data_IF_973551948412
#
_entry.id   IF_973551948412
#
_cell.length_a   1.000
_cell.length_b   1.000
_cell.length_c   1.000
_cell.angle_alpha   90.00
_cell.angle_beta   90.00
_cell.angle_gamma   90.00
#
_symmetry.space_group_name_H-M   'P 1'
#
loop_
_entity.id
_entity.type
_entity.pdbx_description
1 polymer ?
#
# COMPACT_ATOMS: atom_id res chain seq x y z
N UNK A 1 24.10 9.71 -17.95
CA UNK A 1 22.85 10.41 -17.61
C UNK A 1 22.71 12.17 -18.65
N UNK A 2 24.23 12.46 -18.72
CA UNK A 2 23.68 13.91 -19.92
C UNK A 2 23.25 13.29 -20.94
N UNK A 3 23.56 12.32 -21.63
CA UNK A 3 23.09 11.96 -22.94
C UNK A 3 21.30 12.42 -23.58
N UNK A 4 21.29 11.90 -22.10
CA UNK A 4 19.09 11.68 -21.79
C UNK A 4 18.96 12.93 -21.45
N UNK A 5 19.50 13.98 -20.90
CA UNK A 5 19.73 15.12 -20.86
C UNK A 5 19.63 16.10 -22.13
N UNK A 6 20.33 16.36 -22.74
CA UNK A 6 21.22 17.09 -24.04
C UNK A 6 19.89 16.00 -24.89
N UNK A 7 19.81 14.70 -24.85
CA UNK A 7 18.83 14.32 -26.19
C UNK A 7 17.36 14.56 -25.95
N UNK A 8 16.78 14.83 -24.44
CA UNK A 8 15.20 14.92 -24.32
C UNK A 8 14.67 13.69 -24.19
N UNK A 9 15.72 12.51 -23.51
CA UNK A 9 15.18 11.12 -23.34
C UNK A 9 14.94 11.07 -22.00
N UNK A 10 14.13 9.83 -21.77
CA UNK A 10 13.92 9.16 -19.88
C UNK A 10 15.17 8.25 -20.08
N UNK A 11 15.79 8.92 -19.11
CA UNK A 11 16.66 7.97 -17.97
C UNK A 11 16.17 6.61 -17.29
N UNK A 12 15.99 5.54 -18.61
CA UNK A 12 15.27 3.97 -18.35
C UNK A 12 15.97 3.27 -18.64
N UNK A 13 15.53 2.19 -17.75
CA UNK A 13 15.95 0.57 -17.98
C UNK A 13 14.67 -0.27 -18.46
N UNK A 14 14.82 -1.67 -19.19
CA UNK A 14 14.18 -2.13 -19.38
C UNK A 14 13.50 -3.08 -18.36
N UNK A 15 12.38 -3.32 -18.09
CA UNK A 15 12.20 -4.46 -17.47
C UNK A 15 11.52 -5.61 -18.71
N UNK A 16 11.94 -6.67 -17.89
CA UNK A 16 11.46 -8.00 -18.54
C UNK A 16 11.42 -9.17 -17.36
N UNK A 17 10.35 -9.66 -17.67
CA UNK A 17 9.36 -10.42 -16.77
C UNK A 17 9.37 -11.75 -17.46
N UNK A 18 9.73 -12.59 -16.43
CA UNK A 18 9.97 -14.21 -16.77
C UNK A 18 8.52 -14.68 -16.52
N UNK A 19 7.76 -15.45 -18.16
CA UNK A 19 6.14 -15.56 -18.05
C UNK A 19 6.42 -17.42 -18.72
N UNK A 20 5.41 -17.89 -18.14
CA UNK A 20 5.33 -19.13 -18.25
C UNK A 20 4.12 -19.84 -18.61
N UNK A 21 3.36 -19.69 -19.88
CA UNK A 21 1.76 -19.61 -20.67
C UNK A 21 1.71 -20.88 -19.61
N UNK A 22 0.01 -20.83 -19.64
CA UNK A 22 0.44 -22.37 -19.42
C UNK A 22 -1.50 -22.39 -20.48
N UNK A 23 -1.48 -23.81 -21.14
CA UNK A 23 -2.62 -23.71 -21.96
C UNK A 23 -3.01 -24.74 -21.64
N UNK A 24 -4.87 -25.30 -21.90
CA UNK A 24 -5.47 -26.56 -21.63
C UNK A 24 -5.74 -27.16 -22.59
N UNK A 25 -4.91 -28.16 -22.94
CA UNK A 25 -5.23 -29.38 -23.62
C UNK A 25 -7.11 -30.02 -23.85
N UNK A 26 -7.48 -29.30 -24.97
CA UNK A 26 -8.90 -29.23 -24.65
C UNK A 26 -9.72 -30.90 -24.78
N UNK A 27 -8.97 -31.86 -25.19
CA UNK A 27 -9.75 -33.51 -25.27
C UNK A 27 -9.06 -33.52 -23.83
N UNK A 28 -7.87 -33.51 -22.93
CA UNK A 28 -7.71 -34.20 -21.71
C UNK A 28 -8.27 -32.92 -20.46
N UNK A 29 -8.48 -31.79 -20.67
CA UNK A 29 -8.74 -30.89 -19.47
C UNK A 29 -7.44 -30.83 -18.91
N UNK A 30 -6.43 -30.90 -19.29
CA UNK A 30 -5.38 -30.77 -18.89
C UNK A 30 -4.22 -29.86 -18.80
N UNK A 31 -3.83 -28.77 -17.26
CA UNK A 31 -3.08 -27.96 -17.84
C UNK A 31 -1.66 -28.11 -18.33
N UNK A 32 -1.39 -28.20 -19.21
CA UNK A 32 0.07 -27.96 -19.55
C UNK A 32 1.06 -26.85 -19.65
N UNK A 33 2.13 -26.53 -19.21
CA UNK A 33 2.73 -25.41 -19.02
C UNK A 33 3.59 -25.15 -20.50
N UNK A 34 3.93 -24.39 -21.00
CA UNK A 34 4.94 -24.56 -22.16
C UNK A 34 6.27 -24.13 -21.67
N UNK A 35 7.32 -23.27 -22.61
CA UNK A 35 8.56 -22.69 -22.20
C UNK A 35 8.23 -20.97 -21.24
N UNK A 36 9.33 -21.39 -20.27
CA UNK A 36 9.09 -19.97 -19.78
C UNK A 36 10.09 -19.60 -20.36
N UNK A 37 9.79 -18.03 -20.69
CA UNK A 37 10.43 -16.95 -21.45
C UNK A 37 10.29 -15.71 -20.66
N UNK A 38 11.62 -15.03 -21.14
CA UNK A 38 11.30 -13.31 -20.75
C UNK A 38 11.01 -12.65 -21.50
N UNK A 39 10.50 -11.95 -21.14
CA UNK A 39 8.88 -10.98 -21.74
C UNK A 39 9.59 -9.95 -21.52
N UNK A 40 9.97 -8.52 -22.25
CA UNK A 40 9.84 -7.20 -22.22
C UNK A 40 8.42 -7.03 -21.86
N UNK A 41 8.28 -6.12 -20.94
CA UNK A 41 7.33 -5.49 -20.37
C UNK A 41 7.23 -4.03 -20.36
N UNK A 42 8.32 -3.24 -20.46
CA UNK A 42 8.44 -2.04 -20.46
C UNK A 42 9.94 -1.37 -20.07
N UNK A 43 9.67 -0.14 -20.20
CA UNK A 43 10.95 0.46 -19.34
C UNK A 43 10.39 1.41 -17.95
N UNK A 44 11.36 1.22 -17.40
CA UNK A 44 11.52 2.21 -16.15
C UNK A 44 12.08 2.85 -15.64
N UNK A 45 12.22 4.24 -15.61
CA UNK A 45 13.28 5.38 -14.94
C UNK A 45 14.01 5.10 -14.02
N UNK A 46 15.19 5.32 -13.96
CA UNK A 46 15.73 4.60 -12.91
C UNK A 46 16.08 6.20 -12.01
N UNK A 47 16.76 5.51 -11.22
CA UNK A 47 17.08 7.04 -9.91
C UNK A 47 18.93 6.95 -10.42
N UNK A 48 19.07 8.71 -10.55
CA UNK A 48 20.36 8.65 -11.02
C UNK A 48 21.43 8.33 -9.13
N UNK A 49 22.89 7.93 -9.56
CA UNK A 49 23.31 6.88 -8.17
C UNK A 49 22.68 6.21 -7.38
N UNK A 50 21.52 5.90 -7.84
CA UNK A 50 21.10 4.60 -7.00
C UNK A 50 21.51 3.30 -7.68
N UNK A 51 21.06 1.72 -6.49
CA UNK A 51 21.63 0.77 -6.96
C UNK A 51 21.62 -0.06 -8.24
N UNK A 52 20.84 0.83 -9.03
CA UNK A 52 20.35 0.15 -10.71
C UNK A 52 21.07 1.15 -11.46
N UNK A 53 21.46 2.26 -11.18
CA UNK A 53 22.31 3.25 -11.96
C UNK A 53 23.74 3.02 -12.01
N UNK A 54 24.22 2.71 -13.33
CA UNK A 54 25.65 2.70 -13.27
C UNK A 54 26.76 3.52 -12.81
N UNK A 55 26.15 4.62 -12.45
CA UNK A 55 26.61 5.64 -12.38
C UNK A 55 27.50 5.78 -10.17
N UNK A 56 26.60 5.03 -9.83
CA UNK A 56 26.97 4.47 -8.22
C UNK A 56 28.63 4.18 -8.27
N UNK A 57 28.58 2.82 -8.86
CA UNK A 57 29.79 2.15 -8.71
C UNK A 57 31.13 2.99 -9.34
N UNK A 58 31.15 4.42 -9.84
CA UNK A 58 32.10 5.11 -10.76
C UNK A 58 32.56 5.67 -9.56
N UNK A 59 33.89 5.69 -9.54
CA UNK A 59 34.78 6.71 -8.79
C UNK A 59 34.82 8.02 -9.70
N UNK A 60 35.26 9.11 -8.64
CA UNK A 60 34.81 10.56 -9.24
C UNK A 60 35.44 10.62 -10.39
N UNK A 61 37.09 10.20 -10.77
CA UNK A 61 37.17 10.46 -11.78
C UNK A 61 36.66 9.92 -12.68
N UNK A 62 36.34 8.92 -12.94
CA UNK A 62 35.25 8.42 -14.08
C UNK A 62 34.06 8.91 -14.14
N UNK A 63 33.61 9.01 -13.63
CA UNK A 63 32.05 10.47 -13.37
C UNK A 63 32.68 11.92 -14.08
N UNK A 64 33.87 12.51 -13.80
CA UNK A 64 34.21 13.77 -15.04
C UNK A 64 34.23 13.09 -15.75
N UNK A 65 35.11 12.14 -15.89
CA UNK A 65 35.67 11.67 -17.65
C UNK A 65 34.12 11.17 -18.22
N UNK A 66 33.37 10.90 -17.75
CA UNK A 66 31.58 10.56 -18.15
C UNK A 66 30.84 11.96 -18.72
N UNK A 67 31.75 13.17 -17.97
CA UNK A 67 30.69 14.55 -17.95
C UNK A 67 29.32 14.67 -17.22
N UNK A 68 29.98 13.92 -16.32
CA UNK A 68 28.68 13.84 -14.48
C UNK A 68 29.89 14.34 -14.01
N UNK A 69 29.27 15.59 -12.87
CA UNK A 69 29.80 15.73 -11.86
C UNK A 69 29.53 14.77 -10.43
N UNK A 70 30.83 14.88 -9.96
CA UNK A 70 30.91 13.83 -8.65
C UNK A 70 30.47 13.95 -7.19
N UNK A 71 30.05 15.67 -7.21
CA UNK A 71 29.51 16.54 -6.40
C UNK A 71 27.42 16.18 -6.24
N UNK A 72 27.25 15.53 -7.28
CA UNK A 72 25.87 15.44 -8.10
C UNK A 72 25.59 14.57 -6.79
N UNK A 73 24.63 15.04 -6.05
CA UNK A 73 24.23 14.01 -4.62
C UNK A 73 23.23 12.86 -5.52
N UNK A 74 22.92 13.06 -6.59
CA UNK A 74 21.91 11.84 -7.27
C UNK A 74 20.46 12.41 -6.72
N UNK A 75 19.51 10.77 -6.86
CA UNK A 75 18.31 10.67 -5.81
C UNK A 75 17.06 11.30 -6.76
N UNK A 76 17.38 11.54 -7.68
CA UNK A 76 16.14 11.89 -9.02
C UNK A 76 16.23 11.25 -9.97
N UNK A 77 15.00 11.70 -10.82
CA UNK A 77 15.12 10.88 -12.40
C UNK A 77 15.18 11.85 -13.70
N UNK A 78 15.25 11.60 -14.62
CA UNK A 78 15.68 12.04 -15.58
C UNK A 78 14.79 11.98 -16.67
N UNK A 79 13.43 12.28 -17.04
CA UNK A 79 11.90 12.19 -17.89
C UNK A 79 12.10 13.13 -18.41
N UNK A 80 12.15 13.06 -20.34
CA UNK A 80 12.31 13.86 -21.21
C UNK A 80 13.26 14.67 -21.00
N UNK A 81 14.36 14.46 -20.93
CA UNK A 81 15.76 15.43 -20.55
C UNK A 81 15.26 16.65 -19.21
N UNK A 82 14.19 16.29 -18.68
CA UNK A 82 13.83 17.28 -17.49
C UNK A 82 13.94 16.07 -16.02
N UNK A 83 14.91 16.67 -15.58
CA UNK A 83 15.36 16.26 -13.83
C UNK A 83 13.83 16.60 -13.13
N UNK A 84 13.55 15.34 -12.35
CA UNK A 84 12.33 15.44 -11.53
C UNK A 84 12.62 14.27 -10.28
N UNK A 85 12.54 15.20 -9.38
CA UNK A 85 12.25 14.68 -7.90
C UNK A 85 10.87 13.95 -7.39
N UNK A 86 11.06 13.18 -6.59
CA UNK A 86 10.06 12.16 -6.14
C UNK A 86 10.29 12.99 -4.62
N UNK A 87 9.14 13.63 -4.08
CA UNK A 87 8.92 14.62 -2.57
C UNK A 87 8.24 13.74 -1.83
N UNK A 88 9.09 13.42 -0.46
CA UNK A 88 8.10 12.75 0.43
C UNK A 88 7.03 13.21 1.30
N UNK A 89 5.89 12.51 1.15
CA UNK A 89 4.72 12.87 1.65
C UNK A 89 4.75 12.31 2.99
N UNK A 90 4.45 12.97 3.86
CA UNK A 90 4.20 12.65 5.09
C UNK A 90 2.56 12.30 5.15
N UNK A 91 1.96 11.21 5.65
CA UNK A 91 0.93 10.42 5.79
C UNK A 91 0.82 9.63 7.13
N UNK A 92 -0.94 9.68 7.59
CA UNK A 92 -0.85 9.08 8.78
C UNK A 92 -0.53 7.99 8.94
N UNK A 93 -0.03 7.45 9.88
CA UNK A 93 0.37 6.02 10.75
C UNK A 93 -0.87 5.62 9.94
N UNK A 94 -0.38 4.09 9.65
CA UNK A 94 -1.58 3.10 8.96
C UNK A 94 -1.33 1.92 9.79
N UNK A 95 -2.42 0.99 9.90
CA UNK A 95 -3.00 0.07 10.99
C UNK A 95 -2.90 0.85 12.09
N UNK A 96 -3.23 2.16 12.72
CA UNK A 96 -3.27 2.62 13.84
C UNK A 96 -4.88 3.38 13.82
N UNK A 97 -5.63 2.67 14.89
CA UNK A 97 -6.65 3.53 15.32
C UNK A 97 -6.84 4.74 15.81
N UNK A 98 -7.51 5.69 15.11
CA UNK A 98 -7.29 7.15 15.30
C UNK A 98 -8.86 7.13 16.01
N UNK A 99 -9.38 7.22 17.20
CA UNK A 99 -9.79 8.01 17.51
C UNK A 99 -10.41 9.83 18.15
N UNK A 100 -11.85 10.34 17.63
CA UNK A 100 -11.77 11.45 17.37
C UNK A 100 -13.37 11.54 18.18
N UNK A 101 -13.83 12.56 18.89
CA UNK A 101 -14.96 13.63 19.03
C UNK A 101 -15.67 14.21 17.79
N UNK A 102 -16.63 12.93 17.60
CA UNK A 102 -17.50 14.01 16.42
C UNK A 102 -17.99 15.21 16.61
N UNK A 103 -18.03 15.97 15.38
CA UNK A 103 -18.84 17.45 15.06
C UNK A 103 -19.90 17.68 15.92
N UNK A 104 -20.40 18.93 16.43
CA UNK A 104 -21.72 18.65 16.92
C UNK A 104 -22.83 18.93 16.11
N UNK A 105 -22.74 19.03 14.71
CA UNK A 105 -23.61 18.79 14.08
C UNK A 105 -23.71 17.37 13.10
N UNK A 106 -22.67 16.57 13.93
CA UNK A 106 -22.84 15.06 13.23
C UNK A 106 -23.89 13.70 14.28
N UNK A 107 -24.60 13.22 13.46
CA UNK A 107 -25.06 12.19 13.68
C UNK A 107 -24.72 10.80 14.83
N UNK A 108 -23.21 11.33 14.87
CA UNK A 108 -22.11 10.39 15.45
C UNK A 108 -22.13 11.39 16.80
N UNK A 109 -21.51 10.98 18.11
CA UNK A 109 -20.70 11.22 19.07
C UNK A 109 -19.66 11.32 18.88
N UNK A 110 -18.89 9.97 18.84
CA UNK A 110 -17.18 9.69 18.89
C UNK A 110 -17.27 8.87 16.85
N UNK A 111 -16.53 9.09 16.56
CA UNK A 111 -15.66 8.17 15.24
C UNK A 111 -14.29 7.48 15.63
N UNK A 112 -14.27 6.37 15.66
CA UNK A 112 -12.74 5.94 15.54
C UNK A 112 -12.87 5.36 13.82
N UNK A 113 -11.48 5.57 13.19
CA UNK A 113 -10.82 5.12 11.95
C UNK A 113 -9.22 4.38 12.01
N UNK A 114 -9.79 3.47 11.04
CA UNK A 114 -7.98 2.97 10.55
C UNK A 114 -7.68 2.75 9.47
N UNK A 115 -7.25 3.28 9.10
CA UNK A 115 -6.80 3.17 7.57
C UNK A 115 -5.59 1.81 7.60
N UNK A 116 -6.32 0.40 7.11
CA UNK A 116 -5.85 -0.97 7.22
C UNK A 116 -4.77 -0.88 5.41
N UNK A 117 -3.62 -0.74 5.86
CA UNK A 117 -2.54 -1.33 4.75
C UNK A 117 -1.85 -2.64 4.33
N UNK A 118 -2.49 -3.23 3.47
CA UNK A 118 -2.14 -4.89 3.15
C UNK A 118 -1.17 -4.78 1.81
N UNK A 119 0.03 -5.06 1.51
CA UNK A 119 -0.30 -5.43 -0.06
C UNK A 119 -0.09 -4.18 -1.24
N UNK A 120 -0.30 -3.04 -0.92
CA UNK A 120 -0.45 -2.09 -1.73
C UNK A 120 -1.58 -1.43 -1.88
N UNK A 121 -2.73 -2.55 -0.81
CA UNK A 121 -3.80 -2.13 -0.95
C UNK A 121 -3.98 -1.32 0.38
N UNK A 122 -5.00 -0.06 0.63
CA UNK A 122 -5.15 0.85 1.83
C UNK A 122 -6.59 1.19 1.54
N UNK A 123 -6.91 0.75 2.66
CA UNK A 123 -8.81 0.74 2.46
C UNK A 123 -9.15 1.45 4.20
N UNK A 124 -9.87 2.16 4.34
CA UNK A 124 -10.51 2.70 5.62
C UNK A 124 -11.57 2.12 6.43
N UNK A 125 -11.52 2.14 6.94
CA UNK A 125 -12.36 1.54 7.61
C UNK A 125 -12.88 2.22 8.98
N UNK A 126 -14.07 2.76 9.24
CA UNK A 126 -14.65 3.64 10.25
C UNK A 126 -15.46 3.03 11.01
N UNK A 127 -15.86 3.34 12.10
CA UNK A 127 -16.98 3.37 13.29
C UNK A 127 -17.75 4.42 13.60
N UNK A 128 -18.72 4.43 13.83
CA UNK A 128 -19.14 5.48 14.80
C UNK A 128 -19.65 4.95 15.71
N UNK A 129 -20.08 5.76 16.61
CA UNK A 129 -21.26 5.70 18.10
C UNK A 129 -21.88 6.80 17.46
N UNK A 130 -23.45 6.36 17.02
CA UNK A 130 -24.45 7.27 17.66
C UNK A 130 -25.00 7.56 18.90
N UNK A 131 -25.57 9.05 18.68
CA UNK A 131 -26.73 9.33 19.80
C UNK A 131 -27.68 8.32 20.97
N UNK A 132 -28.07 7.24 20.41
CA UNK A 132 -28.54 6.09 20.81
C UNK A 132 -27.21 5.39 21.29
N UNK A 133 -26.45 5.17 21.43
CA UNK A 133 -25.48 4.23 21.35
C UNK A 133 -24.51 3.19 20.99
N UNK A 134 -25.73 3.55 19.19
CA UNK A 134 -25.27 2.20 18.58
C UNK A 134 -24.23 2.41 17.68
N UNK A 135 -23.16 1.52 17.88
CA UNK A 135 -22.03 1.22 17.06
C UNK A 135 -23.05 0.90 15.19
N UNK A 136 -22.07 1.70 14.26
CA UNK A 136 -21.70 1.26 12.86
C UNK A 136 -20.33 1.29 12.07
N UNK A 137 -20.18 0.33 11.97
CA UNK A 137 -19.14 0.40 11.05
C UNK A 137 -19.39 0.62 9.47
N UNK A 138 -18.18 1.02 8.23
CA UNK A 138 -18.37 1.56 7.09
C UNK A 138 -16.85 1.19 6.39
N UNK A 139 -16.97 0.63 5.33
CA UNK A 139 -15.90 0.51 4.69
C UNK A 139 -16.06 0.33 3.55
N UNK A 140 -14.94 0.39 2.75
CA UNK A 140 -15.43 0.45 0.89
C UNK A 140 -16.46 -0.69 -0.07
N UNK A 141 -16.14 -1.87 0.07
CA UNK A 141 -16.34 -3.17 0.41
C UNK A 141 -17.89 -3.06 0.20
N UNK A 142 -18.64 -2.46 1.49
CA UNK A 142 -20.37 -2.67 1.50
C UNK A 142 -20.79 -1.01 1.40
N UNK A 143 -21.55 -1.07 0.55
CA UNK A 143 -22.22 0.55 0.98
C UNK A 143 -23.15 0.84 2.19
N UNK A 144 -22.83 1.98 2.59
CA UNK A 144 -23.50 2.78 3.85
C UNK A 144 -22.79 1.90 5.03
N UNK A 145 -23.65 2.05 6.11
CA UNK A 145 -23.15 1.76 7.12
C UNK A 145 -23.68 0.60 7.88
N UNK A 146 -23.51 -0.68 8.40
CA UNK A 146 -23.85 -1.52 9.21
C UNK A 146 -23.55 -1.49 10.20
N UNK A 147 -24.31 -2.28 11.19
CA UNK A 147 -24.43 -2.44 12.95
C UNK A 147 -23.15 -3.62 13.29
N UNK A 148 -22.20 -3.01 14.16
CA UNK A 148 -20.78 -3.72 14.26
C UNK A 148 -21.27 -4.77 15.05
N UNK A 149 -22.11 -5.47 15.52
CA UNK A 149 -22.89 -6.84 15.78
C UNK A 149 -22.85 -8.01 14.67
N UNK A 150 -23.68 -7.16 13.46
CA UNK A 150 -23.92 -8.14 12.66
C UNK A 150 -22.34 -8.48 11.82
N UNK A 151 -21.42 -7.39 11.55
CA UNK A 151 -20.11 -7.96 11.05
C UNK A 151 -18.96 -8.35 12.06
N UNK A 152 -19.57 -8.75 13.03
CA UNK A 152 -19.11 -9.07 14.58
C UNK A 152 -19.27 -10.93 13.89
N UNK A 153 -20.23 -11.18 13.88
CA UNK A 153 -20.88 -12.50 13.57
C UNK A 153 -20.64 -12.83 12.30
N UNK A 154 -20.12 -11.88 10.89
CA UNK A 154 -19.98 -12.35 9.73
C UNK A 154 -18.39 -12.74 9.51
N UNK A 155 -17.69 -12.56 11.12
CA UNK A 155 -16.63 -12.81 10.86
C UNK A 155 -16.28 -13.92 11.71
N UNK A 156 -17.26 -14.35 12.68
CA UNK A 156 -17.29 -15.69 13.29
C UNK A 156 -17.44 -15.83 14.52
N UNK A 157 -17.78 -14.51 15.21
CA UNK A 157 -18.69 -14.54 16.53
C UNK A 157 -19.94 -15.38 16.46
N UNK A 158 -19.75 -16.26 16.99
CA UNK A 158 -21.91 -17.29 16.90
C UNK A 158 -22.43 -16.90 18.20
N UNK A 159 -22.26 -16.17 19.32
CA UNK A 159 -23.05 -16.10 20.67
C UNK A 159 -22.99 -14.52 20.89
N UNK A 160 -23.76 -14.17 21.69
CA UNK A 160 -23.73 -12.54 22.00
C UNK A 160 -22.78 -12.76 23.04
N UNK A 161 -22.80 -13.36 23.71
CA UNK A 161 -21.39 -13.53 24.96
C UNK A 161 -20.30 -13.50 23.82
N UNK A 162 -19.58 -14.27 22.92
CA UNK A 162 -18.18 -13.92 22.42
C UNK A 162 -17.71 -12.65 21.81
N UNK A 163 -19.29 -12.01 21.08
CA UNK A 163 -19.49 -10.62 21.29
C UNK A 163 -18.77 -9.88 22.23
N UNK A 164 -19.76 -9.46 22.93
CA UNK A 164 -19.20 -8.97 24.45
C UNK A 164 -18.10 -9.29 25.07
N UNK A 165 -17.27 -10.51 24.90
CA UNK A 165 -16.33 -10.89 25.69
C UNK A 165 -15.05 -10.41 24.70
N UNK A 166 -15.33 -9.65 23.52
CA UNK A 166 -14.59 -9.72 22.52
C UNK A 166 -14.33 -7.86 22.44
N UNK A 167 -15.17 -7.41 22.91
CA UNK A 167 -15.56 -5.80 23.09
C UNK A 167 -15.05 -5.35 24.39
N UNK A 168 -15.56 -6.35 25.39
CA UNK A 168 -15.35 -5.78 27.32
C UNK A 168 -14.15 -6.10 27.60
N UNK A 169 -13.58 -4.66 27.98
CA UNK A 169 -11.85 -4.75 28.63
C UNK A 169 -11.81 -5.96 30.10
N UNK A 170 -13.02 -6.34 30.66
CA UNK A 170 -12.92 -6.64 31.72
C UNK A 170 -12.48 -8.14 31.98
N UNK A 171 -12.39 -8.92 31.03
CA UNK A 171 -11.75 -10.34 31.13
C UNK A 171 -10.31 -10.36 30.35
N UNK A 172 -9.25 -9.23 29.90
CA UNK A 172 -8.29 -9.24 29.15
C UNK A 172 -7.56 -8.71 31.04
N UNK A 173 -8.06 -8.38 31.67
CA UNK A 173 -7.63 -7.78 32.78
C UNK A 173 -7.91 -8.50 34.19
N UNK A 174 -8.13 -9.94 34.20
CA UNK A 174 -8.03 -10.73 35.27
C UNK A 174 -8.99 -10.22 36.37
N UNK A 175 -10.36 -9.71 36.53
CA UNK A 175 -10.74 -9.34 37.36
C UNK A 175 -12.22 -9.28 37.29
N UNK A 176 -12.15 -10.66 38.09
CA UNK A 176 -13.77 -11.42 37.94
C UNK A 176 -14.75 -10.56 39.23
N UNK A 177 -15.69 -10.04 38.11
CA UNK A 177 -16.79 -9.72 38.69
C UNK A 177 -17.70 -10.38 39.53
N UNK A 178 -17.04 -10.42 41.19
CA UNK A 178 -17.56 -10.65 42.16
C UNK A 178 -17.62 -9.28 42.85
N UNK A 179 -19.05 -8.58 43.03
CA UNK A 179 -19.63 -7.33 44.11
C UNK A 179 -20.80 -6.72 43.05
#
# INVERSE_FOLDING_TARGET
PIEARIRELSYAADIILEMTPITIDERTQREEAEETLDIYIGKIPIMLKSCRCPLESLTEQELINKGEDPLDPGGYFIINGTERVLVTQEDLAPNRILAEEASKSSSATHQAKVFSTKSGFRAPVTIERKKDGNLRVSFPSVPGKIPLAILMRALGLHSDREIFEAISEEMAAGKSPLN
#
